data_IF_783572550476
#
_entry.id   IF_783572550476
#
_cell.length_a   1.000
_cell.length_b   1.000
_cell.length_c   1.000
_cell.angle_alpha   90.00
_cell.angle_beta   90.00
_cell.angle_gamma   90.00
#
_symmetry.space_group_name_H-M   'P 1'
#
loop_
_entity.id
_entity.type
_entity.pdbx_description
1 polymer ?
#
# COMPACT_ATOMS: atom_id res chain seq x y z
N UNK A 1 -54.70 13.17 -43.73
CA UNK A 1 -56.19 13.62 -43.70
C UNK A 1 -55.78 13.72 -41.92
N UNK A 2 -55.97 15.65 -41.73
CA UNK A 2 -56.38 16.64 -40.49
C UNK A 2 -55.58 15.96 -39.29
N UNK A 3 -54.72 16.72 -38.49
CA UNK A 3 -54.94 18.39 -38.12
C UNK A 3 -55.87 18.50 -37.71
N UNK A 4 -55.61 18.52 -36.17
CA UNK A 4 -55.97 20.09 -35.25
C UNK A 4 -55.56 19.93 -33.87
N UNK A 5 -54.51 20.71 -33.28
CA UNK A 5 -54.77 21.29 -31.94
C UNK A 5 -55.96 22.29 -32.01
N UNK A 6 -55.69 22.12 -30.17
CA UNK A 6 -56.91 23.19 -29.80
C UNK A 6 -55.89 23.60 -28.21
N UNK A 7 -55.38 24.23 -28.08
CA UNK A 7 -54.98 25.20 -27.03
C UNK A 7 -56.23 26.07 -26.51
N UNK A 8 -57.26 25.75 -25.19
CA UNK A 8 -57.73 26.58 -24.40
C UNK A 8 -57.30 26.85 -23.11
N UNK A 9 -56.85 28.24 -23.13
CA UNK A 9 -56.41 28.88 -21.90
C UNK A 9 -57.83 29.99 -21.39
N UNK A 10 -57.65 29.37 -19.60
CA UNK A 10 -58.73 29.74 -18.82
C UNK A 10 -58.28 30.33 -17.68
N UNK A 11 -57.73 31.77 -17.86
CA UNK A 11 -57.76 32.18 -16.85
C UNK A 11 -58.78 32.51 -15.42
N UNK A 12 -58.34 31.93 -14.60
CA UNK A 12 -59.58 32.76 -13.33
C UNK A 12 -58.29 32.92 -12.09
N UNK A 13 -58.31 34.40 -11.35
CA UNK A 13 -57.41 35.04 -10.49
C UNK A 13 -58.00 33.90 -9.03
N UNK A 14 -56.98 34.45 -8.75
CA UNK A 14 -56.75 34.75 -6.80
C UNK A 14 -57.51 34.20 -5.29
N UNK A 15 -56.83 33.77 -4.67
CA UNK A 15 -56.75 34.12 -3.06
C UNK A 15 -56.13 33.23 -2.41
N UNK A 16 -55.00 33.79 -1.83
CA UNK A 16 -54.00 33.24 -0.60
C UNK A 16 -54.37 32.07 0.59
N UNK A 17 -53.55 31.10 1.25
CA UNK A 17 -53.34 31.31 1.90
C UNK A 17 -52.54 29.74 2.62
N UNK A 18 -51.30 29.90 3.32
CA UNK A 18 -50.93 28.62 4.53
C UNK A 18 -49.85 27.46 3.52
N UNK A 19 -48.87 27.60 3.92
CA UNK A 19 -48.24 26.52 4.00
C UNK A 19 -48.25 25.37 5.37
N UNK A 20 -47.37 24.42 5.50
CA UNK A 20 -45.97 24.53 5.93
C UNK A 20 -45.15 23.19 5.12
N UNK A 21 -44.17 23.63 4.43
CA UNK A 21 -42.65 23.21 3.93
C UNK A 21 -42.62 22.54 5.34
N UNK A 22 -41.65 20.98 4.39
CA UNK A 22 -40.39 20.69 5.11
C UNK A 22 -39.47 21.29 6.49
N UNK A 23 -39.22 21.17 7.24
CA UNK A 23 -38.04 21.92 7.75
C UNK A 23 -36.51 21.19 7.30
N UNK A 24 -35.55 22.09 6.72
CA UNK A 24 -34.35 22.00 5.94
C UNK A 24 -33.72 22.09 7.26
N UNK A 25 -31.96 20.97 7.08
CA UNK A 25 -31.53 21.01 7.69
C UNK A 25 -30.74 22.56 7.68
N UNK A 26 -30.60 23.04 8.92
CA UNK A 26 -29.72 24.57 9.21
C UNK A 26 -28.39 24.28 9.02
N UNK A 27 -27.80 25.41 7.55
CA UNK A 27 -26.57 25.44 7.58
C UNK A 27 -26.32 26.56 8.12
N UNK A 28 -25.50 25.73 8.64
CA UNK A 28 -24.33 26.75 9.87
C UNK A 28 -23.63 27.76 9.12
N UNK A 29 -24.23 28.97 8.95
CA UNK A 29 -23.41 29.63 7.87
C UNK A 29 -22.33 30.28 9.10
N UNK A 30 -20.99 30.12 8.96
CA UNK A 30 -19.78 30.07 9.42
C UNK A 30 -19.79 31.95 9.44
N UNK A 31 -20.51 32.64 9.29
CA UNK A 31 -20.46 34.37 9.79
C UNK A 31 -20.85 34.53 10.52
N UNK A 32 -22.18 33.89 11.74
CA UNK A 32 -22.44 33.86 13.10
C UNK A 32 -21.97 33.82 14.06
N UNK A 33 -20.65 33.39 13.87
CA UNK A 33 -19.76 33.52 14.95
C UNK A 33 -19.16 34.56 15.35
N UNK A 34 -18.97 35.17 16.59
CA UNK A 34 -18.78 36.20 17.24
C UNK A 34 -17.36 36.49 16.90
N UNK A 35 -17.20 37.63 16.87
CA UNK A 35 -15.59 37.54 16.00
C UNK A 35 -14.63 37.61 17.67
N UNK A 36 -15.33 38.11 18.73
CA UNK A 36 -14.85 37.98 20.32
C UNK A 36 -14.51 36.55 20.46
N UNK A 37 -15.31 35.16 20.24
CA UNK A 37 -14.80 33.66 19.66
C UNK A 37 -13.85 33.68 19.03
N UNK A 38 -13.43 33.92 17.57
CA UNK A 38 -12.37 33.83 17.44
C UNK A 38 -11.24 34.24 17.79
N UNK A 39 -11.20 35.42 18.45
CA UNK A 39 -10.22 36.45 19.32
C UNK A 39 -9.70 35.74 20.60
N UNK A 40 -11.07 35.12 20.93
CA UNK A 40 -10.91 33.99 22.57
C UNK A 40 -9.91 32.63 21.83
N UNK A 41 -10.38 32.30 20.58
CA UNK A 41 -9.69 31.10 20.28
C UNK A 41 -8.18 30.81 19.89
N UNK A 42 -7.68 32.27 19.30
CA UNK A 42 -6.61 32.38 19.08
C UNK A 42 -5.82 33.31 19.87
N UNK A 43 -6.32 33.66 20.75
CA UNK A 43 -5.79 33.87 22.25
C UNK A 43 -5.73 32.85 23.21
N UNK A 44 -6.63 31.13 23.45
CA UNK A 44 -6.52 30.48 24.54
C UNK A 44 -5.28 29.62 23.48
N UNK A 45 -4.62 29.39 22.75
CA UNK A 45 -3.88 28.73 22.14
C UNK A 45 -3.70 28.34 20.90
N UNK A 46 -2.57 29.14 20.21
CA UNK A 46 -2.67 29.13 18.53
C UNK A 46 -2.41 27.74 18.28
N UNK A 47 -1.53 26.65 18.63
CA UNK A 47 -1.31 25.30 18.49
C UNK A 47 -2.86 24.61 18.61
N UNK A 48 -3.80 25.09 19.67
CA UNK A 48 -4.87 23.93 19.76
C UNK A 48 -5.79 24.33 18.00
N UNK A 49 -5.92 25.12 17.72
CA UNK A 49 -7.20 25.65 16.50
C UNK A 49 -6.24 26.10 15.17
N UNK A 50 -5.05 25.34 14.99
CA UNK A 50 -3.72 25.42 13.79
C UNK A 50 -4.81 24.73 12.69
N UNK A 51 -4.91 25.75 11.75
CA UNK A 51 -5.92 25.31 10.30
C UNK A 51 -4.94 24.53 9.99
N UNK A 52 -6.13 23.59 9.33
CA UNK A 52 -5.42 22.11 8.66
C UNK A 52 -4.71 22.19 7.38
N UNK A 53 -3.75 22.66 7.39
CA UNK A 53 -2.47 22.56 6.04
C UNK A 53 -2.49 21.28 5.51
N UNK A 54 -3.08 21.33 4.22
CA UNK A 54 -2.58 19.67 3.13
C UNK A 54 -1.27 19.61 3.36
N UNK A 55 -0.95 18.33 3.53
CA UNK A 55 0.52 18.26 3.28
C UNK A 55 0.89 17.59 1.88
N UNK A 56 0.07 16.40 1.85
CA UNK A 56 0.41 15.72 0.36
C UNK A 56 -0.41 16.37 -0.78
N UNK A 57 0.49 17.63 -1.12
CA UNK A 57 0.20 18.54 -2.17
C UNK A 57 0.86 18.58 -3.34
N UNK A 58 1.82 17.66 -3.42
CA UNK A 58 1.98 17.06 -5.46
C UNK A 58 1.46 16.82 -5.99
N UNK A 59 1.40 17.58 -7.63
CA UNK A 59 0.64 17.10 -8.46
C UNK A 59 0.61 15.48 -9.35
N UNK A 60 2.01 15.11 -8.59
CA UNK A 60 2.35 13.89 -9.39
C UNK A 60 1.98 12.95 -7.84
N UNK A 61 0.77 12.28 -8.23
CA UNK A 61 0.30 11.30 -6.92
C UNK A 61 0.61 9.85 -7.47
N UNK A 62 0.78 8.64 -6.38
CA UNK A 62 1.03 7.81 -6.41
C UNK A 62 0.73 6.79 -7.92
N UNK A 63 -1.00 6.84 -8.30
CA UNK A 63 -1.10 6.37 -9.57
C UNK A 63 -0.50 7.02 -10.38
N UNK A 64 -0.43 8.02 -10.53
CA UNK A 64 0.44 9.09 -12.04
C UNK A 64 1.62 8.63 -11.84
N UNK A 65 2.50 8.17 -10.57
CA UNK A 65 4.35 8.10 -10.77
C UNK A 65 4.24 6.43 -10.85
N UNK A 66 3.33 5.60 -10.92
CA UNK A 66 3.33 4.07 -10.87
C UNK A 66 3.37 4.21 -12.63
N UNK A 67 1.70 4.55 -12.97
CA UNK A 67 2.01 4.99 -14.74
C UNK A 67 3.32 5.40 -15.41
N UNK A 68 3.89 6.44 -15.11
CA UNK A 68 4.94 6.43 -15.36
C UNK A 68 6.31 5.72 -15.12
N UNK A 69 6.33 5.06 -14.33
CA UNK A 69 7.40 3.86 -14.16
C UNK A 69 7.23 2.30 -14.95
N UNK A 70 5.56 2.55 -15.19
CA UNK A 70 5.01 1.47 -15.89
C UNK A 70 5.58 1.78 -17.51
N UNK A 71 5.10 2.42 -17.72
CA UNK A 71 5.20 3.18 -19.41
C UNK A 71 6.76 3.54 -19.59
N UNK A 72 7.73 3.50 -19.09
CA UNK A 72 8.91 3.62 -19.04
C UNK A 72 10.04 3.14 -19.94
N UNK A 73 10.24 3.61 -21.10
CA UNK A 73 11.24 2.84 -21.95
C UNK A 73 12.43 2.14 -21.82
N UNK A 74 13.12 2.41 -20.73
CA UNK A 74 14.26 2.06 -19.95
C UNK A 74 14.05 0.89 -19.52
N UNK A 75 14.74 -0.04 -20.25
CA UNK A 75 14.92 -1.59 -19.68
C UNK A 75 14.90 -1.61 -18.06
N UNK A 76 15.63 -1.14 -17.22
CA UNK A 76 16.28 -1.18 -15.91
C UNK A 76 15.85 -0.29 -15.09
N UNK A 77 15.16 0.05 -15.26
CA UNK A 77 14.31 1.94 -14.76
C UNK A 77 13.10 1.20 -13.81
N UNK A 78 11.97 0.12 -14.08
CA UNK A 78 11.02 -0.63 -13.46
C UNK A 78 11.81 -1.45 -12.14
N UNK A 79 12.98 -1.99 -12.44
CA UNK A 79 13.59 -3.00 -12.11
C UNK A 79 14.47 -2.20 -10.62
N UNK A 80 14.94 -1.08 -11.17
CA UNK A 80 15.83 -0.78 -10.11
C UNK A 80 14.84 -0.42 -9.23
N UNK A 81 13.40 0.18 -9.20
CA UNK A 81 12.60 0.63 -8.25
C UNK A 81 12.06 -0.46 -7.89
N UNK A 82 11.78 -1.74 -8.48
CA UNK A 82 10.53 -2.61 -7.92
C UNK A 82 11.20 -3.78 -7.48
N UNK A 83 12.66 -4.18 -7.92
CA UNK A 83 13.62 -4.93 -7.42
C UNK A 83 13.14 -6.26 -8.46
N UNK A 84 12.04 -6.19 -9.30
CA UNK A 84 11.43 -7.24 -10.03
C UNK A 84 11.06 -6.65 -11.74
N UNK A 85 10.90 -7.46 -12.61
CA UNK A 85 11.11 -7.60 -14.09
C UNK A 85 9.50 -6.89 -13.92
N UNK A 86 8.75 -6.36 -14.80
CA UNK A 86 8.06 -5.61 -15.24
C UNK A 86 6.53 -7.25 -14.97
N UNK A 87 6.91 -7.92 -16.19
CA UNK A 87 5.88 -9.31 -16.38
C UNK A 87 5.82 -10.15 -14.73
N UNK A 88 7.18 -10.28 -13.89
CA UNK A 88 6.96 -10.84 -12.30
C UNK A 88 5.80 -9.88 -12.07
N UNK A 89 6.34 -8.85 -11.74
CA UNK A 89 5.24 -7.83 -10.88
C UNK A 89 3.58 -7.61 -11.45
N UNK A 90 3.13 -7.79 -12.70
CA UNK A 90 1.95 -7.59 -13.03
C UNK A 90 1.45 -9.30 -12.47
N UNK A 91 2.44 -10.17 -12.69
CA UNK A 91 1.52 -11.90 -12.24
C UNK A 91 1.61 -11.51 -10.87
N UNK A 92 2.24 -11.13 -10.25
CA UNK A 92 2.26 -10.76 -8.81
C UNK A 92 0.99 -9.89 -8.68
N UNK A 93 0.62 -8.91 -8.90
CA UNK A 93 -0.60 -8.13 -8.48
C UNK A 93 -1.56 -9.04 -9.10
N UNK A 94 -1.99 -9.63 -10.31
CA UNK A 94 -2.90 -10.62 -10.47
C UNK A 94 -2.80 -11.81 -9.31
N UNK A 95 -1.97 -12.50 -9.11
CA UNK A 95 -2.28 -13.56 -8.24
C UNK A 95 -2.71 -13.27 -7.33
N UNK A 96 -2.30 -11.88 -6.53
CA UNK A 96 -2.79 -11.52 -5.66
C UNK A 96 -4.67 -11.06 -5.38
N UNK A 97 -4.80 -10.57 -6.32
CA UNK A 97 -6.25 -9.76 -7.04
C UNK A 97 -7.27 -10.81 -7.16
N UNK A 98 -6.53 -12.02 -8.10
CA UNK A 98 -7.59 -13.71 -8.74
C UNK A 98 -8.20 -14.40 -7.41
N UNK A 99 -7.37 -14.25 -6.03
CA UNK A 99 -7.50 -14.93 -4.98
C UNK A 99 -8.36 -14.23 -4.19
N UNK A 100 -8.42 -13.24 -4.75
CA UNK A 100 -9.36 -12.03 -3.78
C UNK A 100 -8.77 -11.52 -2.42
N UNK A 101 -7.68 -11.58 -2.29
CA UNK A 101 -6.70 -11.20 -1.75
C UNK A 101 -6.05 -10.09 -1.07
N UNK A 102 -6.25 -8.74 -2.38
CA UNK A 102 -6.22 -7.46 -2.42
C UNK A 102 -7.65 -6.88 -2.70
N UNK A 103 -8.50 -6.96 -2.42
CA UNK A 103 -10.01 -6.99 -3.22
C UNK A 103 -10.09 -4.98 -3.09
N UNK A 104 -10.26 -4.34 -4.67
CA UNK A 104 -10.39 -3.25 -4.67
C UNK A 104 -11.65 -3.10 -4.71
N UNK A 105 -12.67 -2.34 -3.74
CA UNK A 105 -14.30 -1.81 -3.65
C UNK A 105 -14.14 -0.71 -4.24
N UNK A 106 -15.12 0.12 -4.56
CA UNK A 106 -15.38 1.04 -5.50
C UNK A 106 -14.62 2.44 -5.06
N UNK A 107 -14.24 2.27 -3.54
CA UNK A 107 -14.60 3.44 -2.66
C UNK A 107 -12.61 3.21 -2.45
N UNK A 108 -11.95 2.48 -3.00
CA UNK A 108 -10.76 2.11 -2.35
C UNK A 108 -9.93 3.05 -3.35
N UNK A 109 -9.46 4.34 -2.74
CA UNK A 109 -8.47 5.41 -2.95
C UNK A 109 -6.75 4.97 -3.75
N UNK A 110 -6.33 3.41 -3.34
CA UNK A 110 -5.13 3.38 -3.96
C UNK A 110 -5.59 1.82 -4.30
N UNK A 111 -5.05 1.85 -5.74
CA UNK A 111 -5.31 0.81 -6.44
C UNK A 111 -4.22 -0.61 -6.14
N UNK A 112 -3.91 -1.60 -6.42
CA UNK A 112 -3.76 -3.14 -5.81
C UNK A 112 -2.94 -3.24 -6.63
N UNK A 113 -2.49 -2.06 -7.94
CA UNK A 113 -0.50 -2.01 -8.18
C UNK A 113 0.26 -0.80 -7.46
N UNK A 114 -0.71 -0.15 -7.02
CA UNK A 114 0.13 0.96 -6.33
C UNK A 114 0.26 0.42 -4.44
N UNK A 115 -0.48 -0.57 -3.95
CA UNK A 115 -0.26 -1.01 -2.85
C UNK A 115 1.04 -1.55 -3.02
N UNK A 116 0.94 -3.23 -3.72
CA UNK A 116 2.22 -3.89 -4.12
C UNK A 116 3.37 -2.75 -3.98
N UNK A 117 3.03 -1.85 -5.20
CA UNK A 117 4.55 -1.54 -5.68
C UNK A 117 4.88 -0.38 -4.27
N UNK A 118 3.71 0.39 -3.34
CA UNK A 118 4.69 0.75 -2.20
C UNK A 118 5.15 -0.39 -1.12
N UNK A 119 4.72 -1.90 -0.85
CA UNK A 119 5.33 -3.12 -0.60
C UNK A 119 6.65 -3.22 -1.21
N UNK A 120 6.67 -3.37 -2.82
CA UNK A 120 8.03 -3.23 -2.98
C UNK A 120 9.25 -2.37 -2.90
N UNK A 121 9.09 -0.95 -2.77
CA UNK A 121 9.59 0.26 -2.11
C UNK A 121 10.13 -0.17 -0.87
N UNK A 122 9.22 -0.36 -0.36
CA UNK A 122 9.84 -0.56 1.21
C UNK A 122 10.37 -2.22 1.31
N UNK A 123 10.34 -2.99 1.04
CA UNK A 123 11.00 -4.72 1.35
C UNK A 123 11.96 -4.41 0.11
N UNK A 124 12.02 -4.24 -1.27
CA UNK A 124 13.15 -4.60 -1.95
C UNK A 124 13.93 -3.06 -2.72
N UNK A 125 13.53 -2.39 -1.99
CA UNK A 125 14.29 -1.18 -1.86
C UNK A 125 14.64 -0.05 -0.71
N UNK A 126 14.21 -0.68 0.57
CA UNK A 126 14.46 -0.50 2.08
C UNK A 126 14.31 1.18 1.83
N UNK A 127 13.04 1.32 1.32
CA UNK A 127 12.45 2.56 1.84
C UNK A 127 12.14 3.14 3.14
N UNK A 128 12.20 4.18 3.96
CA UNK A 128 11.29 4.32 5.04
C UNK A 128 9.65 4.60 4.53
N UNK A 129 8.94 4.62 5.52
CA UNK A 129 7.54 4.98 5.02
C UNK A 129 7.07 6.36 4.95
N UNK A 130 8.47 7.21 5.22
CA UNK A 130 8.14 8.82 5.50
C UNK A 130 8.57 8.78 4.45
N UNK A 131 9.61 8.33 3.38
CA UNK A 131 9.83 8.30 2.11
C UNK A 131 8.73 7.79 1.04
N UNK A 132 8.09 6.66 1.37
CA UNK A 132 6.85 6.24 0.62
C UNK A 132 5.42 7.31 0.79
N UNK A 133 5.39 7.98 1.89
CA UNK A 133 4.42 8.46 2.23
C UNK A 133 4.62 10.11 1.18
N UNK A 134 5.60 10.77 0.84
CA UNK A 134 5.82 11.92 -0.05
C UNK A 134 6.17 11.28 -1.79
N UNK A 135 6.29 9.82 -2.08
CA UNK A 135 6.81 9.48 -2.97
C UNK A 135 5.20 9.41 -3.84
N UNK A 136 4.47 8.52 -2.91
CA UNK A 136 2.89 8.45 -3.21
C UNK A 136 1.61 9.53 -2.51
N UNK A 137 2.16 10.16 -2.25
CA UNK A 137 1.25 11.27 -1.57
C UNK A 137 -0.20 10.91 -0.36
N UNK A 138 -0.06 9.54 0.36
CA UNK A 138 -0.56 9.04 0.99
C UNK A 138 0.12 9.78 2.87
N UNK A 139 -1.31 9.68 3.62
CA UNK A 139 -0.76 9.91 4.77
C UNK A 139 0.25 8.71 5.18
N UNK A 140 1.14 8.88 6.32
CA UNK A 140 1.72 7.67 7.29
C UNK A 140 0.42 6.21 7.18
N UNK A 141 -0.80 6.85 8.08
CA UNK A 141 -1.51 5.72 8.23
C UNK A 141 -2.02 5.17 6.63
N UNK A 142 -2.34 5.40 5.74
CA UNK A 142 -2.69 5.19 4.64
C UNK A 142 -1.29 3.76 4.03
N UNK A 143 -0.42 4.34 3.96
CA UNK A 143 0.92 3.78 3.88
C UNK A 143 0.99 2.68 4.44
N UNK A 144 0.91 2.70 5.89
CA UNK A 144 1.13 1.40 6.64
C UNK A 144 -0.16 0.36 6.43
N UNK A 145 -0.90 0.89 6.88
CA UNK A 145 -2.57 0.19 6.02
C UNK A 145 -2.18 -0.50 5.19
N UNK A 146 -1.56 0.25 3.82
CA UNK A 146 -1.57 -0.81 2.23
C UNK A 146 -0.53 -1.70 2.65
N UNK A 147 0.55 -1.61 3.29
CA UNK A 147 1.65 -2.14 3.22
C UNK A 147 1.71 -3.62 4.31
N UNK A 148 0.63 -3.21 5.19
CA UNK A 148 0.28 -4.66 6.03
C UNK A 148 -0.88 -5.56 5.13
N UNK A 149 -1.69 -4.76 4.77
CA UNK A 149 -2.51 -5.33 3.67
C UNK A 149 -1.85 -6.55 2.58
N UNK A 150 -0.90 -5.85 1.66
CA UNK A 150 0.12 -6.73 1.08
C UNK A 150 0.91 -7.56 1.71
N UNK A 151 1.77 -7.64 2.86
CA UNK A 151 1.90 -8.13 3.71
C UNK A 151 1.35 -9.62 4.40
N UNK A 152 0.05 -9.44 4.71
CA UNK A 152 -0.89 -10.50 4.89
C UNK A 152 -1.48 -11.17 3.80
N UNK A 153 -2.01 -10.69 2.64
CA UNK A 153 -1.88 -11.39 1.26
C UNK A 153 -0.55 -11.92 1.34
N UNK A 154 0.67 -12.04 1.00
CA UNK A 154 2.04 -12.64 0.85
C UNK A 154 1.92 -13.62 1.72
N UNK A 155 1.89 -13.58 2.88
CA UNK A 155 1.86 -14.25 3.68
C UNK A 155 0.37 -15.98 4.07
N UNK A 156 -0.62 -15.23 3.39
CA UNK A 156 -1.83 -16.04 2.91
C UNK A 156 -0.93 -16.95 2.32
N UNK A 157 -0.88 -16.73 0.68
CA UNK A 157 0.13 -17.44 -0.50
C UNK A 157 1.34 -18.02 -0.18
N UNK A 158 2.22 -17.73 1.24
CA UNK A 158 3.47 -18.32 1.55
C UNK A 158 3.31 -19.75 1.40
N UNK A 159 2.46 -20.73 2.04
CA UNK A 159 2.49 -21.84 2.08
C UNK A 159 2.18 -22.54 0.80
N UNK A 160 1.54 -22.34 -0.69
CA UNK A 160 1.56 -22.47 -1.84
C UNK A 160 3.07 -21.86 -2.35
N UNK A 161 3.68 -21.09 -2.03
CA UNK A 161 4.75 -20.70 -3.22
C UNK A 161 5.97 -21.62 -2.52
N UNK A 162 5.91 -21.67 -1.38
CA UNK A 162 6.89 -22.27 -0.20
C UNK A 162 6.83 -23.05 -0.07
N UNK A 163 6.87 -24.49 -1.24
CA UNK A 163 6.93 -25.86 -0.97
C UNK A 163 8.33 -26.11 -0.08
N UNK A 164 7.85 -26.40 1.48
CA UNK A 164 8.93 -27.08 1.98
C UNK A 164 10.00 -28.38 1.08
N UNK A 165 11.30 -28.34 1.17
CA UNK A 165 11.86 -29.63 0.50
C UNK A 165 11.63 -30.36 1.80
N UNK A 166 11.85 -31.73 1.38
CA UNK A 166 11.48 -32.62 2.49
C UNK A 166 12.53 -32.71 2.99
N UNK A 167 12.46 -32.64 4.53
CA UNK A 167 13.12 -32.39 5.71
C UNK A 167 13.93 -33.73 6.05
N UNK A 168 13.74 -34.61 5.21
CA UNK A 168 14.32 -36.64 6.03
C UNK A 168 15.62 -36.81 5.42
N UNK A 169 16.11 -35.99 4.16
CA UNK A 169 17.20 -36.41 3.43
C UNK A 169 18.26 -35.50 3.86
N UNK A 170 19.54 -35.84 4.00
CA UNK A 170 20.41 -35.04 3.56
C UNK A 170 20.44 -35.03 2.25
N UNK A 171 21.67 -33.72 1.48
CA UNK A 171 21.37 -33.66 0.42
C UNK A 171 22.32 -34.52 -0.42
N UNK A 172 22.10 -34.76 -1.55
CA UNK A 172 23.07 -36.49 -2.09
C UNK A 172 24.66 -36.06 -2.37
N UNK A 173 24.75 -34.73 -2.48
CA UNK A 173 26.27 -34.13 -2.45
C UNK A 173 26.92 -34.26 -1.36
N UNK A 174 26.36 -33.78 0.03
CA UNK A 174 27.10 -34.39 1.40
C UNK A 174 27.02 -36.03 1.90
N UNK A 175 26.12 -36.66 1.47
CA UNK A 175 26.01 -38.02 1.55
C UNK A 175 26.61 -38.72 1.11
N UNK A 176 26.98 -38.35 -0.24
CA UNK A 176 28.40 -39.35 -1.06
C UNK A 176 29.68 -38.66 -0.92
N UNK A 177 29.83 -37.78 -0.05
CA UNK A 177 31.73 -37.03 0.30
C UNK A 177 31.43 -37.45 1.65
N UNK A 178 32.56 -38.63 1.66
CA UNK A 178 33.09 -39.26 2.69
C UNK A 178 33.58 -38.45 3.67
N UNK A 179 34.11 -37.04 3.11
CA UNK A 179 34.96 -35.86 4.15
C UNK A 179 33.73 -34.93 4.35
N UNK A 180 32.89 -35.30 4.15
CA UNK A 180 31.59 -34.11 4.75
C UNK A 180 30.79 -34.94 5.39
N UNK A 181 30.09 -35.95 5.37
CA UNK A 181 29.02 -37.28 5.72
C UNK A 181 28.67 -37.40 7.22
N UNK A 182 30.21 -37.36 7.56
CA UNK A 182 30.23 -37.63 9.13
C UNK A 182 29.81 -36.33 9.87
N UNK A 183 30.24 -34.77 9.64
CA UNK A 183 29.68 -33.93 10.14
C UNK A 183 28.09 -33.05 9.57
N UNK A 184 27.92 -33.68 8.42
CA UNK A 184 27.02 -33.17 7.74
C UNK A 184 25.63 -34.05 7.87
N UNK A 185 26.20 -35.62 8.92
CA UNK A 185 24.33 -36.25 8.58
C UNK A 185 23.39 -36.22 9.55
N UNK A 186 22.47 -36.19 8.89
CA UNK A 186 20.95 -35.39 9.19
C UNK A 186 21.10 -33.88 8.84
N UNK A 187 21.80 -33.39 8.06
CA UNK A 187 21.22 -32.07 8.01
C UNK A 187 20.73 -31.67 6.77
N UNK A 188 19.63 -30.99 6.74
CA UNK A 188 18.38 -30.90 5.85
C UNK A 188 18.70 -30.00 4.62
N UNK A 189 19.84 -29.02 5.18
CA UNK A 189 19.88 -27.83 4.15
C UNK A 189 21.06 -27.17 5.36
N UNK A 190 21.27 -26.07 4.24
CA UNK A 190 22.00 -24.79 4.77
C UNK A 190 20.58 -23.63 4.80
N UNK A 191 20.41 -22.95 5.68
CA UNK A 191 19.69 -21.55 5.06
C UNK A 191 20.96 -20.47 4.79
N UNK A 192 21.15 -20.42 3.80
CA UNK A 192 21.87 -19.46 3.43
C UNK A 192 21.61 -18.17 3.79
N UNK A 193 22.94 -17.43 4.09
CA UNK A 193 22.89 -16.86 5.35
C UNK A 193 22.92 -16.32 6.76
N UNK A 194 23.20 -17.50 7.31
CA UNK A 194 23.44 -17.84 8.86
C UNK A 194 24.98 -17.74 9.16
N UNK A 195 25.35 -17.11 9.25
CA UNK A 195 27.08 -17.23 9.89
C UNK A 195 27.21 -17.49 11.40
N UNK A 196 27.10 -18.73 11.75
CA UNK A 196 27.51 -19.49 13.25
C UNK A 196 28.37 -19.17 13.61
N UNK A 197 28.51 -18.36 14.46
CA UNK A 197 29.96 -18.09 15.32
C UNK A 197 30.55 -19.33 15.25
N UNK A 198 32.00 -19.22 15.13
CA UNK A 198 32.73 -20.79 15.63
C UNK A 198 33.99 -20.24 16.07
N UNK A 199 34.07 -21.06 16.99
CA UNK A 199 35.76 -20.91 17.65
C UNK A 199 36.68 -22.43 18.13
N UNK A 200 37.71 -21.78 17.50
CA UNK A 200 39.06 -23.19 17.32
C UNK A 200 39.12 -22.90 18.47
N UNK A 201 39.72 -24.18 19.40
CA UNK A 201 40.18 -24.54 20.58
C UNK A 201 41.80 -23.92 20.62
N UNK A 202 42.18 -22.98 21.27
CA UNK A 202 43.74 -22.56 21.24
C UNK A 202 44.68 -22.86 20.90
N UNK A 203 44.33 -24.50 21.10
CA UNK A 203 45.73 -25.57 20.56
C UNK A 203 45.66 -26.10 19.25
N UNK A 204 44.48 -25.50 18.14
CA UNK A 204 44.28 -25.89 17.25
C UNK A 204 44.25 -24.67 16.22
N UNK A 205 44.11 -23.48 16.74
CA UNK A 205 44.30 -22.70 15.73
C UNK A 205 45.18 -22.30 14.74
N UNK A 206 45.99 -22.61 15.03
CA UNK A 206 47.39 -22.58 14.23
C UNK A 206 47.50 -23.87 13.00
N UNK A 207 46.43 -24.47 13.19
CA UNK A 207 46.25 -25.38 11.81
C UNK A 207 45.65 -24.80 11.26
N UNK A 208 44.24 -23.65 11.48
CA UNK A 208 43.36 -23.37 10.89
C UNK A 208 43.42 -21.71 10.50
N UNK A 209 44.80 -21.07 10.61
CA UNK A 209 45.35 -19.60 10.18
C UNK A 209 46.29 -19.71 8.71
N UNK A 210 45.23 -19.82 7.53
CA UNK A 210 46.13 -19.28 6.95
C UNK A 210 46.89 -18.39 6.16
#
# INVERSE_FOLDING_TARGET
MASSSVNVDLDTENSASGSPGTPGTPGSNESDVPEEFYAFRDLICPELFRKNVPRNTSALQGAGWITEIMTTPHRGRFFNNMRMTKPCFYALVDALTSRGLLPHGQTSRVSSIEEVALFMQTVGMHKRQRDNMERFQHSLETIHRRFHRVLSALCTMAPELITRPNFTDTHPRLTNNPDFYPFFKDCVGAMDGMLVPAWVPRADQNRYRS
#
